data_IF_691814548036
#
_entry.id   IF_691814548036
#
_cell.length_a   1.000
_cell.length_b   1.000
_cell.length_c   1.000
_cell.angle_alpha   90.00
_cell.angle_beta   90.00
_cell.angle_gamma   90.00
#
_symmetry.space_group_name_H-M   'P 1'
#
loop_
_entity.id
_entity.type
_entity.pdbx_description
1 polymer ?
#
# COMPACT_ATOMS: atom_id res chain seq x y z
N UNK A 1 -10.75 -23.10 -17.26
CA UNK A 1 -9.74 -24.07 -15.70
C UNK A 1 -8.88 -22.95 -15.13
N UNK A 2 -7.78 -23.33 -15.76
CA UNK A 2 -6.72 -22.18 -15.12
C UNK A 2 -7.00 -20.86 -14.69
N UNK A 3 -7.98 -20.13 -15.20
CA UNK A 3 -7.96 -19.20 -14.88
C UNK A 3 -8.63 -18.87 -13.45
N UNK A 4 -9.66 -19.65 -13.68
CA UNK A 4 -10.66 -19.94 -12.11
C UNK A 4 -9.53 -20.50 -11.24
N UNK A 5 -8.19 -20.98 -11.38
CA UNK A 5 -7.85 -21.67 -10.13
C UNK A 5 -6.81 -20.64 -9.78
N UNK A 6 -6.12 -19.49 -10.97
CA UNK A 6 -5.60 -18.54 -10.24
C UNK A 6 -6.29 -17.58 -9.72
N UNK A 7 -7.26 -16.94 -10.15
CA UNK A 7 -8.37 -16.11 -9.53
C UNK A 7 -8.65 -16.84 -8.04
N UNK A 8 -8.89 -17.92 -7.97
CA UNK A 8 -8.90 -18.66 -6.06
C UNK A 8 -7.50 -18.49 -5.48
N UNK A 9 -6.87 -18.88 -6.22
CA UNK A 9 -5.50 -18.17 -5.53
C UNK A 9 -4.84 -16.96 -5.53
N UNK A 10 -5.50 -16.34 -6.11
CA UNK A 10 -5.10 -14.79 -5.92
C UNK A 10 -5.36 -14.29 -4.58
N UNK A 11 -4.30 -13.41 -3.99
CA UNK A 11 -4.53 -12.45 -3.10
C UNK A 11 -4.98 -11.12 -2.71
N UNK A 12 -5.19 -10.76 -4.15
CA UNK A 12 -5.54 -9.43 -3.96
C UNK A 12 -6.98 -9.14 -4.18
N UNK A 13 -6.89 -8.38 -3.48
CA UNK A 13 -8.33 -7.24 -3.32
C UNK A 13 -8.37 -5.98 -3.90
N UNK A 14 -9.75 -5.89 -4.89
CA UNK A 14 -10.06 -4.40 -5.28
C UNK A 14 -10.15 -3.76 -3.96
N UNK A 15 -9.55 -2.57 -4.28
CA UNK A 15 -9.89 -1.48 -3.15
C UNK A 15 -9.48 -0.31 -3.72
N UNK A 16 -11.03 0.77 -3.24
CA UNK A 16 -10.77 2.20 -4.03
C UNK A 16 -11.83 3.31 -2.81
N UNK A 17 -10.33 3.88 -1.76
CA UNK A 17 -11.28 4.01 -0.47
C UNK A 17 -11.59 5.89 -0.92
N UNK A 18 -11.37 6.08 -1.97
CA UNK A 18 -10.79 7.86 -2.55
C UNK A 18 -12.58 7.89 -2.83
N UNK A 19 -13.76 9.21 -1.85
CA UNK A 19 -14.81 9.42 -2.27
C UNK A 19 -15.15 10.04 -3.04
N UNK A 20 -14.18 10.29 -4.18
CA UNK A 20 -14.78 10.90 -5.49
C UNK A 20 -14.44 10.00 -6.64
N UNK A 21 -14.25 8.64 -6.26
CA UNK A 21 -14.41 7.66 -7.55
C UNK A 21 -15.52 7.26 -7.93
N UNK A 22 -16.19 6.90 -8.76
CA UNK A 22 -17.85 7.13 -9.04
C UNK A 22 -18.29 5.90 -9.29
N UNK A 23 -16.76 4.52 -9.22
CA UNK A 23 -17.08 3.26 -9.81
C UNK A 23 -17.09 2.85 -11.11
N UNK A 24 -16.40 3.56 -11.91
CA UNK A 24 -16.26 3.35 -13.50
C UNK A 24 -14.86 4.64 -13.56
N UNK A 25 -14.84 4.25 -15.40
CA UNK A 25 -13.52 5.57 -15.94
C UNK A 25 -12.09 5.25 -15.26
N UNK A 26 -11.54 6.16 -15.64
CA UNK A 26 -9.94 6.30 -15.25
C UNK A 26 -10.06 7.01 -14.10
N UNK A 27 -9.16 6.59 -13.52
CA UNK A 27 -8.96 6.67 -11.80
C UNK A 27 -7.07 7.46 -12.14
N UNK A 28 -7.32 9.22 -11.90
CA UNK A 28 -6.43 10.03 -12.35
C UNK A 28 -5.94 10.44 -10.88
N UNK A 29 -6.18 10.46 -10.05
CA UNK A 29 -5.67 10.64 -8.49
C UNK A 29 -4.23 10.32 -8.47
N UNK A 30 -3.30 10.83 -7.46
CA UNK A 30 -2.08 10.92 -7.21
C UNK A 30 -1.98 10.42 -5.30
N UNK A 31 -2.95 9.74 -4.96
CA UNK A 31 -2.75 9.28 -3.62
C UNK A 31 -3.03 7.84 -3.17
N UNK A 32 -1.77 7.25 -3.89
CA UNK A 32 -1.48 5.95 -3.54
C UNK A 32 -1.10 5.62 -1.70
N UNK A 33 -0.07 6.58 -1.35
CA UNK A 33 0.36 6.69 0.02
C UNK A 33 -1.08 6.74 1.07
N UNK A 34 -2.99 7.53 0.25
CA UNK A 34 -3.46 7.59 1.42
C UNK A 34 -4.13 6.34 1.34
N UNK A 35 -4.12 5.96 0.31
CA UNK A 35 -5.00 4.37 -0.14
C UNK A 35 -4.32 3.54 0.72
N UNK A 36 -2.67 3.60 0.58
CA UNK A 36 -2.20 2.15 0.67
C UNK A 36 -2.40 2.50 2.97
N UNK A 37 -1.95 3.56 3.27
CA UNK A 37 -2.32 3.61 5.09
C UNK A 37 -3.83 2.97 4.99
N UNK A 38 -4.78 3.73 4.28
CA UNK A 38 -6.39 2.93 4.23
C UNK A 38 -6.35 1.65 4.64
N UNK A 39 -5.82 0.95 3.06
CA UNK A 39 -6.06 -0.56 3.28
C UNK A 39 -5.39 -1.35 4.56
N UNK A 40 -4.38 -1.31 5.16
CA UNK A 40 -3.47 -1.28 5.97
C UNK A 40 -4.54 -1.22 7.58
N UNK A 41 -4.61 -0.10 7.64
CA UNK A 41 -5.29 0.57 8.75
C UNK A 41 -6.61 0.38 8.97
N UNK A 42 -7.42 -0.14 8.36
CA UNK A 42 -9.30 0.16 8.11
C UNK A 42 -9.49 1.62 8.12
N UNK A 43 -9.08 2.33 8.00
CA UNK A 43 -9.24 3.92 7.96
C UNK A 43 -9.96 4.62 6.48
N UNK A 44 -10.90 5.64 6.86
CA UNK A 44 -11.20 5.88 5.61
C UNK A 44 -10.11 7.43 5.31
N UNK A 45 -10.36 7.50 4.03
CA UNK A 45 -10.05 8.15 3.54
C UNK A 45 -9.15 9.62 4.08
N UNK A 46 -10.43 10.57 4.40
CA UNK A 46 -10.57 11.60 5.01
C UNK A 46 -9.40 11.54 6.53
N UNK A 47 -10.10 10.57 7.06
CA UNK A 47 -9.00 10.46 7.80
C UNK A 47 -7.52 10.22 7.97
N UNK A 48 -6.93 9.50 7.04
CA UNK A 48 -5.60 9.42 6.44
C UNK A 48 -5.07 10.60 6.06
N UNK A 49 -6.27 11.33 5.44
CA UNK A 49 -5.90 12.91 4.66
C UNK A 49 -5.08 13.61 5.76
N UNK A 50 -6.32 13.59 6.83
CA UNK A 50 -5.64 14.45 7.69
C UNK A 50 -4.63 14.33 8.83
N UNK A 51 -4.37 12.87 8.80
CA UNK A 51 -3.35 12.24 9.53
C UNK A 51 -2.00 12.94 8.80
N UNK A 52 -1.88 12.46 7.65
CA UNK A 52 -0.79 12.80 6.82
C UNK A 52 -0.83 14.81 6.28
N UNK A 53 -1.84 15.21 6.49
CA UNK A 53 -1.32 16.51 6.46
C UNK A 53 -0.99 17.24 7.85
N UNK A 54 -1.19 16.72 8.91
CA UNK A 54 -0.95 16.96 9.81
C UNK A 54 0.64 16.61 10.47
N UNK A 55 1.46 15.49 9.99
CA UNK A 55 2.36 14.95 9.52
C UNK A 55 3.19 15.95 8.77
N UNK A 56 2.82 16.11 7.62
CA UNK A 56 3.25 17.49 6.60
C UNK A 56 3.75 18.68 7.00
N UNK A 57 2.81 19.51 8.24
CA UNK A 57 3.00 20.64 9.41
C UNK A 57 4.33 20.66 9.95
N UNK A 58 4.26 19.02 10.42
CA UNK A 58 4.96 19.04 11.52
C UNK A 58 6.69 18.80 11.15
N UNK A 59 6.84 17.84 9.23
CA UNK A 59 8.40 17.91 8.98
C UNK A 59 8.58 18.98 8.28
N UNK A 60 7.16 20.50 7.85
CA UNK A 60 7.28 21.27 7.39
C UNK A 60 7.67 21.02 5.39
N UNK A 61 6.57 19.77 5.09
CA UNK A 61 6.73 19.41 3.99
C UNK A 61 5.47 19.01 3.27
N UNK A 62 5.17 18.90 2.12
CA UNK A 62 3.91 18.53 1.18
C UNK A 62 3.62 16.79 2.07
N UNK A 63 2.27 16.75 2.42
CA UNK A 63 1.79 15.52 3.37
C UNK A 63 2.08 14.24 2.34
N UNK A 64 2.19 14.13 1.28
CA UNK A 64 2.86 12.94 0.44
C UNK A 64 4.41 13.00 0.23
N UNK A 65 5.11 13.85 0.66
CA UNK A 65 6.52 13.64 1.09
C UNK A 65 6.84 11.88 1.40
N UNK A 66 8.31 11.92 0.89
CA UNK A 66 8.70 10.91 1.93
C UNK A 66 8.95 11.09 3.51
N UNK A 67 9.20 11.97 4.16
CA UNK A 67 9.14 12.40 5.77
C UNK A 67 7.72 12.36 6.32
N UNK A 68 6.82 12.96 5.57
CA UNK A 68 5.60 12.95 6.05
C UNK A 68 4.86 11.96 6.14
N UNK A 69 5.16 10.64 5.21
CA UNK A 69 4.58 9.68 5.06
C UNK A 69 5.34 8.30 6.22
N UNK A 70 7.12 8.54 6.67
CA UNK A 70 7.31 8.07 7.64
C UNK A 70 7.03 8.54 8.74
N UNK A 71 6.91 9.91 9.33
CA UNK A 71 5.73 10.21 10.45
C UNK A 71 4.80 9.92 11.01
N UNK A 72 3.70 9.65 9.37
CA UNK A 72 2.40 9.09 9.97
C UNK A 72 2.78 7.76 10.16
N UNK A 73 3.35 7.27 9.37
CA UNK A 73 3.68 5.87 10.00
C UNK A 73 3.91 5.21 11.30
N UNK A 74 4.99 5.97 11.50
CA UNK A 74 5.92 6.00 13.10
C UNK A 74 4.59 6.04 14.45
N UNK A 75 3.99 7.67 13.90
CA UNK A 75 2.87 7.63 14.60
C UNK A 75 1.77 6.22 14.70
N UNK A 76 1.55 5.48 13.92
CA UNK A 76 0.53 4.53 13.42
C UNK A 76 1.60 2.84 14.14
N UNK A 77 2.67 3.32 14.81
CA UNK A 77 3.16 2.16 15.05
C UNK A 77 4.21 1.40 14.13
N UNK A 78 4.18 1.34 12.84
CA UNK A 78 5.08 0.84 11.86
C UNK A 78 6.32 0.69 12.24
N UNK A 79 7.33 -0.27 12.09
CA UNK A 79 8.86 -0.44 12.19
C UNK A 79 8.88 -0.17 10.82
N UNK A 80 10.06 0.58 10.26
CA UNK A 80 10.56 0.46 9.05
C UNK A 80 11.73 -0.75 8.74
N UNK A 81 11.41 -1.61 7.58
CA UNK A 81 12.34 -2.47 6.93
C UNK A 81 12.77 -1.93 5.68
N UNK A 82 14.01 -2.66 5.46
CA UNK A 82 14.67 -2.49 4.27
C UNK A 82 14.43 -3.84 3.93
N UNK A 83 14.45 -3.63 2.45
CA UNK A 83 14.51 -5.14 1.31
C UNK A 83 16.18 -5.36 1.24
N UNK A 84 16.55 -6.23 1.98
CA UNK A 84 18.01 -6.35 1.46
C UNK A 84 17.69 -7.88 0.13
N UNK A 85 18.68 -7.12 -1.00
CA UNK A 85 18.38 -8.43 -1.70
C UNK A 85 20.15 -8.81 -1.88
N UNK A 86 20.33 -9.93 -2.20
CA UNK A 86 21.57 -10.29 -2.53
C UNK A 86 22.16 -10.72 -4.10
N UNK A 87 23.18 -10.30 -4.74
CA UNK A 87 23.42 -10.32 -6.13
C UNK A 87 22.86 -11.55 -6.31
N UNK A 88 21.98 -11.78 -7.15
CA UNK A 88 21.80 -12.54 -8.09
C UNK A 88 20.49 -13.02 -7.69
N UNK A 89 20.21 -12.65 -6.49
CA UNK A 89 18.67 -13.02 -6.16
C UNK A 89 17.79 -12.32 -6.27
N UNK A 90 16.15 -12.22 -6.53
CA UNK A 90 15.12 -11.85 -6.99
C UNK A 90 14.86 -11.13 -5.55
N UNK A 91 13.81 -9.72 -5.83
CA UNK A 91 13.63 -9.39 -5.23
C UNK A 91 12.07 -9.90 -5.05
N UNK A 92 11.25 -9.55 -3.63
CA UNK A 92 9.41 -10.02 -3.47
C UNK A 92 9.00 -9.43 -4.22
N UNK A 93 8.10 -10.39 -4.53
CA UNK A 93 6.79 -9.31 -5.46
C UNK A 93 6.04 -8.84 -4.01
N UNK A 94 4.65 -7.91 -4.48
CA UNK A 94 4.19 -7.74 -3.66
C UNK A 94 3.14 -8.64 -3.19
N UNK A 95 2.62 -9.92 -3.91
CA UNK A 95 2.02 -11.48 -3.99
C UNK A 95 2.71 -12.07 -2.92
N UNK A 96 3.76 -12.65 -3.50
CA UNK A 96 4.73 -13.29 -2.44
C UNK A 96 4.85 -12.59 -0.67
N UNK A 97 5.01 -11.34 -1.14
CA UNK A 97 5.34 -11.13 0.39
C UNK A 97 3.93 -11.13 1.08
N UNK A 98 2.69 -10.47 0.47
CA UNK A 98 2.11 -11.05 1.20
C UNK A 98 1.57 -12.42 1.60
N UNK A 99 1.90 -13.39 0.79
CA UNK A 99 1.30 -14.66 1.21
C UNK A 99 2.35 -14.64 2.39
N UNK A 100 3.37 -14.58 2.55
CA UNK A 100 5.06 -14.86 2.99
C UNK A 100 4.06 -14.49 4.77
N UNK A 101 3.76 -12.89 4.83
CA UNK A 101 3.21 -12.42 5.65
C UNK A 101 1.29 -12.52 6.30
N UNK A 102 1.28 -13.56 6.86
CA UNK A 102 -0.23 -13.82 6.74
C UNK A 102 -0.77 -13.02 7.87
N UNK A 103 -0.13 -12.21 8.06
CA UNK A 103 -1.32 -11.46 9.90
C UNK A 103 -0.50 -10.41 9.57
N UNK A 104 -1.42 -9.45 10.19
CA UNK A 104 -1.35 -7.60 10.19
C UNK A 104 -0.94 -6.99 9.54
N UNK A 105 -0.43 -5.42 9.85
CA UNK A 105 -0.70 -4.53 8.54
C UNK A 105 0.80 -4.24 7.97
N UNK A 106 0.43 -4.32 6.56
CA UNK A 106 1.72 -3.61 6.13
C UNK A 106 1.63 -2.70 4.85
N UNK A 107 2.61 -1.50 5.10
CA UNK A 107 3.00 -0.78 3.98
C UNK A 107 3.80 -0.78 3.06
N UNK A 108 3.82 -1.20 1.98
CA UNK A 108 5.19 -1.56 1.08
C UNK A 108 5.15 -0.48 0.20
N UNK A 109 6.37 -0.29 -0.40
CA UNK A 109 6.86 0.80 -1.24
C UNK A 109 7.16 0.00 -2.74
N UNK A 110 7.22 0.13 -3.83
CA UNK A 110 7.17 -0.74 -5.29
C UNK A 110 7.65 0.81 -6.02
N UNK A 111 8.35 0.31 -7.12
CA UNK A 111 8.63 1.70 -8.23
C UNK A 111 7.62 2.39 -8.56
N UNK A 112 7.72 4.14 -7.77
CA UNK A 112 6.54 4.87 -7.89
C UNK A 112 5.26 4.84 -7.78
N UNK A 113 4.81 4.25 -6.50
CA UNK A 113 3.66 3.13 -6.04
C UNK A 113 3.89 3.11 -4.23
N UNK A 114 3.15 2.80 -3.71
CA UNK A 114 2.68 2.31 -2.34
C UNK A 114 1.05 1.09 -1.77
N UNK A 115 1.53 0.35 -1.64
CA UNK A 115 0.65 -0.55 -1.76
C UNK A 115 0.13 -1.03 -0.26
N UNK A 116 -1.02 -0.85 0.56
CA UNK A 116 -1.42 -1.55 2.12
C UNK A 116 -1.81 -3.16 1.79
N UNK A 117 -1.33 -3.89 3.04
CA UNK A 117 -1.81 -5.33 2.76
C UNK A 117 -1.94 -5.43 4.08
N UNK A 118 -3.33 -6.17 4.40
CA UNK A 118 -3.40 -6.55 5.45
C UNK A 118 -3.86 -8.07 5.82
N UNK A 119 -3.44 -9.13 6.74
CA UNK A 119 -3.54 -10.48 6.94
C UNK A 119 -3.92 -11.32 5.52
N UNK A 120 -2.29 -10.99 5.09
CA UNK A 120 -2.02 -12.00 3.79
C UNK A 120 -2.60 -11.23 2.49
N UNK A 121 -3.51 -10.49 2.49
CA UNK A 121 -4.24 -9.69 1.33
C UNK A 121 -3.63 -8.23 0.69
N UNK A 122 -3.22 -8.13 -0.72
CA UNK A 122 -2.96 -7.05 -0.71
C UNK A 122 -4.09 -6.07 -1.49
N UNK A 123 -4.11 -5.04 -1.09
CA UNK A 123 -5.48 -4.04 -1.58
C UNK A 123 -4.63 -3.07 -2.55
N UNK A 124 -5.44 -2.89 -4.04
CA UNK A 124 -5.17 -1.45 -4.52
C UNK A 124 -6.55 -1.75 -5.74
N UNK A 125 -6.39 -0.34 -6.32
CA UNK A 125 -7.53 -0.26 -7.42
C UNK A 125 -7.22 -0.57 -8.67
N UNK A 126 -6.02 -1.66 -8.68
CA UNK A 126 -5.34 -2.02 -9.96
C UNK A 126 -4.65 -3.39 -9.48
N UNK A 127 -4.93 -4.51 -9.86
CA UNK A 127 -3.58 -5.73 -10.00
C UNK A 127 -2.09 -5.20 -9.89
N UNK A 128 -1.55 -4.95 -8.57
CA UNK A 128 -0.07 -4.61 -8.86
C UNK A 128 0.48 -5.74 -8.04
N UNK A 129 0.21 -7.38 -7.59
CA UNK A 129 0.70 -8.16 -7.43
C UNK A 129 2.21 -8.75 -8.07
N UNK A 130 2.28 -8.67 -9.07
CA UNK A 130 3.69 -8.55 -9.88
C UNK A 130 5.31 -7.73 -9.61
N UNK A 131 4.81 -7.02 -9.09
CA UNK A 131 5.40 -5.45 -8.58
C UNK A 131 6.34 -5.34 -7.50
N UNK A 132 7.61 -5.25 -7.80
CA UNK A 132 8.58 -5.67 -6.94
C UNK A 132 9.12 -4.65 -5.48
N UNK A 133 9.23 -5.05 -4.27
CA UNK A 133 8.78 -4.32 -3.26
C UNK A 133 10.59 -3.76 -3.26
N UNK A 134 10.91 -2.67 -2.48
CA UNK A 134 12.11 -2.10 -2.57
C UNK A 134 12.46 -1.90 -1.14
#
# INVERSE_FOLDING_TARGET
>A
MHRVEQDVTSNYEFFQPNPSWKGKGKYLHEDCPIRAICAAEHLDWNTVYDLLCDCGKHVFDAQTSDDSIALCLKRLSYTKYSVKVTKGSKRPTVANFAKEHPRGPYVVRVAGHMIGIKDGTYFDCWHCGHKCIY
#
